data_IF_974667092194
#
_entry.id   IF_974667092194
#
_cell.length_a   1.000
_cell.length_b   1.000
_cell.length_c   1.000
_cell.angle_alpha   90.00
_cell.angle_beta   90.00
_cell.angle_gamma   90.00
#
_symmetry.space_group_name_H-M   'P 1'
#
loop_
_entity.id
_entity.type
_entity.pdbx_description
1 polymer ?
#
# COMPACT_ATOMS: atom_id res chain seq x y z
N UNK A 1 -6.40 8.31 7.67
CA UNK A 1 -6.29 8.19 6.16
C UNK A 1 -7.31 7.07 6.11
N UNK A 2 -6.93 5.66 6.22
CA UNK A 2 -7.58 4.62 5.92
C UNK A 2 -9.02 4.39 6.75
N UNK A 3 -9.16 4.36 7.74
CA UNK A 3 -10.15 4.75 8.59
C UNK A 3 -11.48 5.50 8.31
N UNK A 4 -10.32 6.79 8.07
CA UNK A 4 -11.88 8.07 7.14
C UNK A 4 -12.73 7.35 6.18
N UNK A 5 -12.21 6.56 5.36
CA UNK A 5 -12.51 5.58 4.23
C UNK A 5 -13.13 4.40 4.21
N UNK A 6 -13.82 4.43 5.47
CA UNK A 6 -14.05 2.84 6.57
C UNK A 6 -13.42 1.60 6.01
N UNK A 7 -11.75 1.57 6.08
CA UNK A 7 -10.93 0.50 6.35
C UNK A 7 -10.99 0.39 7.95
N UNK A 8 -10.99 -1.03 7.96
CA UNK A 8 -10.29 -1.46 9.56
C UNK A 8 -8.84 -1.44 9.41
N UNK A 9 -8.00 -1.81 10.12
CA UNK A 9 -6.63 -1.98 10.32
C UNK A 9 -6.41 -3.35 9.76
N UNK A 10 -6.68 -4.77 9.59
CA UNK A 10 -7.29 -5.41 8.92
C UNK A 10 -6.96 -5.78 7.04
N UNK A 11 -8.01 -4.67 7.48
CA UNK A 11 -8.08 -4.47 5.71
C UNK A 11 -6.76 -3.53 5.14
N UNK A 12 -6.14 -2.51 5.91
CA UNK A 12 -5.28 -2.08 5.20
C UNK A 12 -3.99 -2.79 5.11
N UNK A 13 -4.00 -3.95 5.48
CA UNK A 13 -2.83 -4.88 5.98
C UNK A 13 -2.71 -5.69 4.45
N UNK A 14 -4.24 -6.50 4.48
CA UNK A 14 -4.27 -7.08 3.54
C UNK A 14 -4.38 -6.08 1.88
N UNK A 15 -5.08 -4.84 1.74
CA UNK A 15 -4.67 -3.93 0.71
C UNK A 15 -3.01 -3.63 0.24
N UNK A 16 -2.06 -3.42 1.36
CA UNK A 16 -0.70 -3.15 1.47
C UNK A 16 0.06 -4.34 0.65
N UNK A 17 -0.37 -5.15 0.59
CA UNK A 17 0.01 -6.57 0.11
C UNK A 17 -0.11 -6.24 -1.33
N UNK A 18 -0.72 -5.63 -2.18
CA UNK A 18 -0.95 -5.05 -3.75
C UNK A 18 1.18 -5.21 -3.76
N UNK A 19 1.94 -4.63 -2.71
CA UNK A 19 3.40 -4.27 -2.98
C UNK A 19 3.88 -5.37 -3.39
N UNK A 20 3.36 -7.16 -3.00
CA UNK A 20 4.44 -8.07 -3.03
C UNK A 20 4.55 -8.38 -4.64
N UNK A 21 4.19 -7.28 -5.58
CA UNK A 21 4.50 -7.45 -6.96
C UNK A 21 4.29 -5.81 -7.37
N UNK A 22 5.43 -6.16 -8.52
CA UNK A 22 5.84 -4.66 -8.92
C UNK A 22 7.46 -4.47 -9.08
N UNK A 23 7.37 -3.04 -8.94
CA UNK A 23 8.90 -2.42 -8.38
C UNK A 23 8.79 -1.19 -7.76
N UNK A 24 9.51 -0.57 -7.10
CA UNK A 24 9.49 0.68 -6.37
C UNK A 24 11.17 1.40 -6.96
N UNK A 25 11.02 3.02 -7.09
CA UNK A 25 12.04 3.61 -7.27
C UNK A 25 13.14 3.92 -6.31
N UNK A 26 14.25 3.97 -6.59
CA UNK A 26 15.09 4.10 -5.60
C UNK A 26 14.83 5.02 -4.48
N UNK A 27 13.64 6.60 -4.57
CA UNK A 27 13.81 7.63 -3.98
C UNK A 27 12.62 7.64 -2.90
N UNK A 28 11.85 6.15 -3.25
CA UNK A 28 10.64 5.38 -2.51
C UNK A 28 11.75 5.43 -0.64
N UNK A 29 12.56 5.11 -0.71
CA UNK A 29 13.33 4.27 -0.06
C UNK A 29 14.31 4.45 1.05
N UNK A 30 15.24 5.24 -0.27
CA UNK A 30 16.65 5.52 0.07
C UNK A 30 16.74 6.44 1.42
N UNK A 31 16.26 7.10 1.66
CA UNK A 31 16.35 8.58 2.99
C UNK A 31 16.46 7.24 4.15
N UNK A 32 16.16 5.97 4.15
CA UNK A 32 15.99 4.69 5.56
C UNK A 32 17.39 4.10 5.32
N UNK A 33 17.93 3.84 4.24
CA UNK A 33 19.18 3.24 3.60
C UNK A 33 20.36 4.12 4.08
N UNK A 34 20.54 5.64 4.01
CA UNK A 34 21.46 6.66 3.66
C UNK A 34 21.41 7.66 4.57
N UNK A 35 20.39 7.98 5.22
CA UNK A 35 20.19 8.59 6.30
C UNK A 35 20.11 10.41 6.12
N UNK A 36 19.52 11.13 5.71
CA UNK A 36 19.48 12.39 5.40
C UNK A 36 18.80 12.39 7.06
N UNK A 37 19.55 12.25 8.32
CA UNK A 37 19.24 12.80 9.54
C UNK A 37 18.83 14.31 8.88
N UNK A 38 17.31 14.76 9.08
CA UNK A 38 17.26 16.14 9.53
C UNK A 38 17.24 16.24 10.84
N UNK A 39 18.34 17.10 11.18
CA UNK A 39 19.19 17.68 12.49
C UNK A 39 19.51 17.24 13.50
N UNK A 40 20.80 16.06 13.11
CA UNK A 40 22.13 15.92 13.42
C UNK A 40 22.38 14.86 15.04
N UNK A 41 20.88 14.45 14.73
CA UNK A 41 21.16 12.42 15.54
C UNK A 41 21.27 11.64 14.90
N UNK A 42 22.46 10.76 15.79
CA UNK A 42 22.77 9.61 15.15
C UNK A 42 21.60 9.44 14.55
N UNK A 43 21.76 8.22 13.37
CA UNK A 43 21.14 7.63 12.96
C UNK A 43 21.10 6.35 14.24
N UNK A 44 20.08 5.60 13.97
CA UNK A 44 19.78 4.21 15.08
C UNK A 44 20.13 3.04 14.13
N UNK A 45 21.14 1.95 14.69
CA UNK A 45 21.62 1.11 13.96
C UNK A 45 20.52 0.21 13.35
N UNK A 46 20.97 0.49 11.68
CA UNK A 46 19.98 -0.46 10.91
C UNK A 46 19.87 -1.67 11.55
N UNK A 47 19.53 -2.50 12.20
CA UNK A 47 18.89 -4.08 12.47
C UNK A 47 18.88 -4.73 11.43
N UNK A 48 19.95 -5.29 11.28
CA UNK A 48 20.18 -6.76 9.93
C UNK A 48 19.09 -7.94 10.17
N UNK A 49 18.63 -7.83 11.35
CA UNK A 49 17.73 -8.92 11.80
C UNK A 49 15.97 -8.85 10.63
N UNK A 50 16.50 -8.53 9.31
CA UNK A 50 15.45 -9.44 8.57
C UNK A 50 14.74 -10.91 9.21
N UNK A 51 14.03 -10.42 10.18
CA UNK A 51 13.84 -12.26 10.73
C UNK A 51 12.98 -13.10 9.53
N UNK A 52 13.18 -14.34 9.21
CA UNK A 52 13.09 -15.03 7.86
C UNK A 52 11.73 -15.09 7.77
N UNK A 53 10.61 -15.19 8.55
CA UNK A 53 9.49 -14.97 8.75
C UNK A 53 8.86 -13.58 8.01
N UNK A 54 9.97 -12.62 8.33
CA UNK A 54 9.17 -11.07 8.22
C UNK A 54 9.89 -10.70 6.64
N UNK A 55 10.82 -11.67 6.54
CA UNK A 55 11.55 -11.13 4.83
C UNK A 55 10.87 -11.72 3.57
N UNK A 56 10.29 -12.51 3.66
CA UNK A 56 9.39 -12.93 2.65
C UNK A 56 7.97 -11.49 1.92
N UNK A 57 7.62 -11.03 3.05
CA UNK A 57 6.56 -9.96 2.92
C UNK A 57 7.11 -8.45 2.88
N UNK A 58 8.53 -8.28 3.35
CA UNK A 58 8.98 -7.09 3.70
C UNK A 58 9.41 -6.57 2.73
N UNK A 59 9.48 -7.22 1.24
CA UNK A 59 10.08 -6.28 0.10
C UNK A 59 10.02 -4.78 0.22
N UNK A 60 8.94 -4.58 0.67
CA UNK A 60 8.73 -2.89 0.57
C UNK A 60 9.12 -2.60 2.10
N UNK A 61 9.88 -1.44 2.36
CA UNK A 61 10.34 -0.46 3.20
C UNK A 61 9.03 -0.64 4.24
N UNK A 62 8.09 -0.02 3.59
CA UNK A 62 6.68 0.71 4.16
C UNK A 62 5.99 -0.43 4.75
N UNK A 63 6.26 -1.87 4.44
CA UNK A 63 5.14 -2.66 5.42
C UNK A 63 6.13 -3.37 6.63
N UNK A 64 7.30 -2.39 7.03
CA UNK A 64 8.36 -2.50 8.54
C UNK A 64 7.05 -2.18 9.21
N UNK A 65 6.39 -1.05 8.91
CA UNK A 65 5.56 0.05 9.85
C UNK A 65 4.26 -1.16 10.64
N UNK A 66 3.59 -1.71 9.82
CA UNK A 66 2.51 -2.65 9.88
C UNK A 66 2.70 -3.69 10.83
N UNK A 67 4.37 -3.81 10.75
CA UNK A 67 4.59 -5.05 11.95
C UNK A 67 5.20 -4.47 13.34
N UNK A 68 5.65 -3.18 13.26
CA UNK A 68 5.48 -2.17 14.62
C UNK A 68 4.34 -1.55 14.95
N UNK A 69 3.63 -1.35 14.23
CA UNK A 69 2.22 -1.07 15.17
C UNK A 69 1.30 -2.46 15.71
N UNK A 70 1.01 -2.14 16.95
CA UNK A 70 0.01 -3.19 17.41
C UNK A 70 -1.25 -3.04 16.99
N UNK A 71 -1.77 -2.40 15.93
CA UNK A 71 -2.93 -2.76 15.66
C UNK A 71 -3.00 -3.54 14.49
N UNK A 72 -1.89 -3.53 13.40
CA UNK A 72 -1.90 -4.11 12.37
C UNK A 72 -1.38 -5.42 12.48
N UNK A 73 -0.37 -5.28 14.04
CA UNK A 73 1.12 -6.82 14.08
C UNK A 73 0.25 -7.85 13.91
N UNK A 74 -1.12 -8.22 14.30
CA UNK A 74 -1.72 -9.29 14.46
C UNK A 74 -2.16 -10.18 13.24
N UNK A 75 -3.17 -8.99 12.03
CA UNK A 75 -2.91 -9.49 10.79
C UNK A 75 -2.18 -9.72 10.02
N UNK A 76 -0.80 -9.48 10.39
CA UNK A 76 0.34 -9.22 9.47
C UNK A 76 0.61 -10.90 10.00
N UNK A 77 1.20 -10.76 11.34
CA UNK A 77 1.43 -12.80 12.03
C UNK A 77 0.36 -13.46 11.50
N UNK A 78 -1.02 -13.56 11.28
CA UNK A 78 -2.00 -14.34 10.42
C UNK A 78 -1.67 -14.32 8.64
N UNK A 79 -1.75 -13.60 8.55
CA UNK A 79 -1.65 -13.87 6.68
C UNK A 79 0.04 -14.16 6.37
N UNK A 80 0.62 -13.69 7.19
CA UNK A 80 2.48 -14.59 7.14
C UNK A 80 2.65 -15.79 7.24
N UNK A 81 1.62 -16.47 8.31
CA UNK A 81 1.20 -17.71 8.77
C UNK A 81 0.40 -18.53 7.91
N UNK A 82 -0.30 -18.23 7.43
CA UNK A 82 -1.49 -18.76 6.44
C UNK A 82 -1.87 -17.97 5.55
N UNK A 83 -1.20 -18.07 3.90
CA UNK A 83 -1.61 -17.45 2.48
C UNK A 83 -3.36 -17.99 2.74
N UNK A 84 -4.23 -18.76 3.30
CA UNK A 84 -5.68 -19.14 2.81
C UNK A 84 -6.52 -17.64 3.34
N UNK A 85 -5.63 -17.19 4.78
CA UNK A 85 -6.41 -16.31 5.39
C UNK A 85 -6.54 -15.01 4.60
N UNK A 86 -5.11 -14.89 4.00
CA UNK A 86 -4.42 -13.51 3.38
C UNK A 86 -5.95 -14.11 2.03
N UNK A 87 -5.51 -14.79 1.12
CA UNK A 87 -6.94 -14.88 0.07
C UNK A 87 -8.32 -14.68 -0.05
N UNK A 88 -8.56 -15.12 1.49
CA UNK A 88 -9.85 -15.42 2.41
C UNK A 88 -10.22 -13.80 2.45
N UNK A 89 -9.54 -13.05 2.89
CA UNK A 89 -9.56 -11.34 2.99
C UNK A 89 -9.44 -10.78 2.00
N UNK A 90 -8.49 -10.72 0.85
CA UNK A 90 -8.19 -10.28 -0.22
C UNK A 90 -9.45 -9.19 -0.94
N UNK A 91 -10.94 -9.74 -1.42
CA UNK A 91 -11.90 -9.82 -1.39
C UNK A 91 -12.20 -7.91 -1.33
N UNK A 92 -11.31 -7.60 0.12
CA UNK A 92 -11.72 -6.25 0.11
C UNK A 92 -10.73 -4.97 -0.56
N UNK A 93 -10.56 -5.59 -1.93
CA UNK A 93 -9.60 -5.24 -2.85
C UNK A 93 -11.43 -4.41 -3.60
N UNK A 94 -12.34 -5.09 -3.53
CA UNK A 94 -13.78 -4.42 -4.49
C UNK A 94 -13.96 -3.83 -3.60
N UNK A 95 -14.29 -3.82 -2.01
CA UNK A 95 -14.58 -2.82 -1.25
C UNK A 95 -13.53 -1.31 -1.46
N UNK A 96 -12.20 -1.16 -2.12
CA UNK A 96 -11.65 -0.06 -2.54
C UNK A 96 -12.00 -0.03 -3.88
N UNK A 97 -12.51 -0.56 -4.63
CA UNK A 97 -12.85 -0.41 -6.15
C UNK A 97 -14.32 0.32 -5.98
N UNK A 98 -15.06 0.10 -5.29
CA UNK A 98 -16.60 1.15 -4.93
C UNK A 98 -16.22 2.70 -3.97
N UNK A 99 -15.18 2.47 -3.90
CA UNK A 99 -14.82 3.97 -2.73
C UNK A 99 -14.70 5.08 -4.11
N UNK A 100 -16.20 6.12 -3.53
CA UNK A 100 -16.50 7.30 -4.14
C UNK A 100 -16.57 6.83 -5.64
N UNK A 101 -17.35 6.07 -5.92
CA UNK A 101 -17.57 5.85 -7.76
C UNK A 101 -18.38 6.86 -7.92
N UNK A 102 -18.75 7.21 -9.26
CA UNK A 102 -19.49 7.97 -10.04
C UNK A 102 -20.79 6.84 -10.33
N UNK A 103 -22.21 7.21 -10.29
CA UNK A 103 -23.02 6.34 -10.25
C UNK A 103 -24.41 7.53 -11.00
N UNK A 104 -24.93 6.78 -11.95
CA UNK A 104 -26.03 7.37 -12.69
C UNK A 104 -25.35 8.40 -13.79
N UNK A 105 -25.96 9.49 -13.25
CA UNK A 105 -24.95 10.91 -14.39
C UNK A 105 -23.96 11.64 -13.90
N UNK A 106 -23.53 11.07 -13.07
CA UNK A 106 -22.36 11.76 -11.96
C UNK A 106 -21.12 11.73 -12.71
N UNK A 107 -20.78 11.28 -14.48
CA UNK A 107 -19.78 11.50 -15.13
C UNK A 107 -20.07 11.13 -16.61
N UNK A 108 -18.89 10.35 -17.26
CA UNK A 108 -19.52 9.89 -18.72
C UNK A 108 -18.38 9.33 -19.02
N UNK A 109 -19.09 8.13 -19.55
CA UNK A 109 -17.81 6.79 -20.72
C UNK A 109 -17.06 7.55 -21.67
N UNK A 110 -15.79 7.84 -20.68
CA UNK A 110 -14.94 8.16 -21.93
C UNK A 110 -14.81 7.52 -22.72
N UNK A 111 -14.39 8.06 -24.06
CA UNK A 111 -13.63 7.43 -25.50
C UNK A 111 -12.28 7.19 -25.36
N UNK A 112 -11.96 7.68 -24.61
CA UNK A 112 -10.38 7.93 -24.68
C UNK A 112 -10.00 8.16 -22.63
N UNK A 113 -9.25 7.63 -22.25
CA UNK A 113 -9.04 7.29 -21.01
C UNK A 113 -8.14 8.45 -20.30
N UNK A 114 -7.74 9.08 -21.17
CA UNK A 114 -6.59 9.96 -20.78
C UNK A 114 -7.02 11.48 -20.80
N UNK A 115 -8.26 11.40 -21.26
CA UNK A 115 -9.22 12.82 -21.38
C UNK A 115 -10.50 12.62 -21.10
N UNK A 116 -11.25 14.00 -21.40
CA UNK A 116 -12.75 14.34 -21.16
C UNK A 116 -13.23 14.20 -22.70
N UNK A 117 -14.31 14.00 -22.95
CA UNK A 117 -15.09 13.65 -24.02
C UNK A 117 -15.05 15.41 -24.62
N UNK A 118 -15.45 16.33 -24.07
CA UNK A 118 -16.10 17.53 -23.60
C UNK A 118 -14.09 18.33 -24.69
N UNK A 119 -13.38 17.76 -24.40
CA UNK A 119 -12.24 18.49 -24.92
C UNK A 119 -10.90 17.86 -25.51
N UNK A 120 -11.21 17.74 -26.63
CA UNK A 120 -10.63 17.21 -28.28
C UNK A 120 -8.81 17.36 -27.75
N UNK A 121 -7.46 16.88 -27.87
CA UNK A 121 -6.91 17.03 -27.96
C UNK A 121 -6.43 17.83 -29.37
N UNK A 122 -5.44 19.00 -28.97
CA UNK A 122 -5.74 19.76 -30.51
C UNK A 122 -4.77 18.57 -31.54
N UNK A 123 -5.21 18.07 -32.84
CA UNK A 123 -4.48 18.25 -33.74
C UNK A 123 -3.48 19.15 -34.54
N UNK A 124 -2.20 18.54 -34.20
CA UNK A 124 -1.07 19.39 -34.52
C UNK A 124 -0.80 18.75 -35.96
#
# INVERSE_FOLDING_TARGET
MFAAKGFTAQELVVLSDAHTLGFAHCNEFTDRIFGRAKGGAAAAPHDPAMNLAAAAWAYSARTQELWTDPRTRLAVQRYAANQTDFFADLFTIVKLGVQGVKTGRDGEVRRRCDMFNGNPIPRG
#
